data_IF_294949105896
#
_entry.id   IF_294949105896
#
_cell.length_a   1.000
_cell.length_b   1.000
_cell.length_c   1.000
_cell.angle_alpha   90.00
_cell.angle_beta   90.00
_cell.angle_gamma   90.00
#
_symmetry.space_group_name_H-M   'P 1'
#
loop_
_entity.id
_entity.type
_entity.pdbx_description
1 polymer ?
#
# COMPACT_ATOMS: atom_id res chain seq x y z
N UNK A 1 43.19 -43.72 -22.10
CA UNK A 1 43.90 -45.22 -21.64
C UNK A 1 43.28 -45.31 -20.19
N UNK A 2 42.45 -46.09 -19.32
CA UNK A 2 42.52 -46.48 -17.81
C UNK A 2 42.20 -45.31 -17.12
N UNK A 3 41.53 -45.52 -15.90
CA UNK A 3 40.37 -46.30 -15.02
C UNK A 3 39.63 -44.89 -14.18
N UNK A 4 38.37 -45.32 -13.78
CA UNK A 4 37.32 -46.40 -13.37
C UNK A 4 35.85 -46.03 -13.16
N UNK A 5 34.83 -46.18 -13.21
CA UNK A 5 33.92 -46.57 -12.50
C UNK A 5 33.52 -46.19 -10.83
N UNK A 6 32.81 -45.02 -11.00
CA UNK A 6 32.52 -45.25 -9.60
C UNK A 6 30.64 -44.84 -10.41
N UNK A 7 29.99 -45.80 -10.78
CA UNK A 7 28.32 -45.48 -10.33
C UNK A 7 27.64 -44.79 -10.93
N UNK A 8 27.37 -45.00 -11.75
CA UNK A 8 25.60 -44.89 -12.25
C UNK A 8 24.60 -45.05 -11.39
N UNK A 9 24.12 -43.90 -10.96
CA UNK A 9 22.95 -43.90 -9.73
C UNK A 9 22.05 -42.27 -10.59
N UNK A 10 21.26 -42.88 -11.12
CA UNK A 10 20.09 -42.95 -11.81
C UNK A 10 19.62 -41.48 -11.31
N UNK A 11 18.79 -40.43 -11.80
CA UNK A 11 18.15 -39.02 -11.50
C UNK A 11 18.15 -38.01 -12.59
N UNK A 12 17.66 -38.32 -13.69
CA UNK A 12 17.23 -37.42 -14.42
C UNK A 12 16.30 -36.33 -13.58
N UNK A 13 16.14 -35.20 -13.45
CA UNK A 13 15.83 -33.95 -12.50
C UNK A 13 16.24 -32.98 -13.22
N UNK A 14 15.44 -32.64 -14.44
CA UNK A 14 15.10 -31.06 -14.83
C UNK A 14 14.20 -30.88 -13.71
N UNK A 15 14.70 -29.37 -13.53
CA UNK A 15 13.50 -28.13 -13.42
C UNK A 15 14.32 -27.27 -12.97
N UNK A 16 14.88 -26.19 -13.77
CA UNK A 16 15.36 -24.80 -12.94
C UNK A 16 13.96 -24.57 -12.34
N UNK A 17 13.71 -23.94 -11.03
CA UNK A 17 12.71 -23.36 -10.74
C UNK A 17 13.27 -21.75 -9.63
N UNK A 18 13.06 -20.96 -10.30
CA UNK A 18 13.49 -19.73 -9.52
C UNK A 18 11.98 -19.52 -9.02
N UNK A 19 12.27 -19.45 -7.37
CA UNK A 19 11.09 -18.92 -6.86
C UNK A 19 10.62 -17.59 -7.13
N UNK A 20 9.89 -17.04 -7.70
CA UNK A 20 9.49 -15.72 -7.45
C UNK A 20 8.27 -16.14 -6.61
N UNK A 21 8.42 -15.30 -5.39
CA UNK A 21 7.33 -15.53 -4.45
C UNK A 21 6.03 -15.10 -4.68
N UNK A 22 4.99 -16.28 -4.71
CA UNK A 22 3.84 -16.02 -5.55
C UNK A 22 2.95 -14.87 -4.90
N UNK A 23 2.82 -13.62 -5.69
CA UNK A 23 1.52 -13.05 -5.11
C UNK A 23 0.74 -13.78 -5.20
N UNK A 24 -0.08 -13.96 -3.93
CA UNK A 24 -1.24 -14.38 -3.98
C UNK A 24 -2.61 -14.10 -4.53
N UNK A 25 -3.32 -14.92 -5.28
CA UNK A 25 -4.27 -14.07 -6.45
C UNK A 25 -5.81 -14.16 -5.05
N UNK A 26 -5.82 -12.93 -4.47
CA UNK A 26 -7.16 -13.43 -4.11
C UNK A 26 -7.91 -12.64 -4.85
N UNK A 27 -9.01 -13.65 -5.99
CA UNK A 27 -10.15 -14.05 -6.45
C UNK A 27 -11.24 -12.65 -6.40
N UNK A 28 -11.35 -12.71 -7.68
CA UNK A 28 -12.47 -11.63 -7.51
C UNK A 28 -13.75 -12.27 -8.33
N UNK A 29 -14.75 -11.94 -7.41
CA UNK A 29 -16.47 -11.73 -7.43
C UNK A 29 -17.08 -10.77 -7.04
N UNK A 30 -18.06 -10.20 -6.96
CA UNK A 30 -18.97 -8.71 -5.89
C UNK A 30 -18.55 -7.51 -6.73
N UNK A 31 -19.42 -6.63 -6.62
CA UNK A 31 -18.81 -5.22 -6.87
C UNK A 31 -17.35 -4.53 -6.03
N UNK A 32 -16.43 -4.02 -6.77
CA UNK A 32 -15.15 -3.97 -5.84
C UNK A 32 -15.73 -3.33 -4.10
N UNK A 33 -15.37 -3.58 -3.39
CA UNK A 33 -15.53 -3.08 -1.85
C UNK A 33 -14.33 -2.39 -2.32
N UNK A 34 -14.35 -0.94 -2.57
CA UNK A 34 -12.58 -0.09 -2.43
C UNK A 34 -12.14 0.00 -0.73
N UNK A 35 -11.00 -1.48 -0.78
CA UNK A 35 -10.44 -1.60 -0.08
C UNK A 35 -9.38 -0.42 0.37
N UNK A 36 -9.34 0.44 1.33
CA UNK A 36 -8.53 1.50 1.57
C UNK A 36 -7.33 1.06 2.44
N UNK A 37 -6.33 1.74 2.37
CA UNK A 37 -5.03 1.48 2.99
C UNK A 37 -3.92 3.03 3.45
N UNK A 38 -3.25 2.61 4.21
CA UNK A 38 -2.08 3.64 4.77
C UNK A 38 -1.14 4.96 3.34
N UNK A 39 -1.69 4.23 1.96
CA UNK A 39 -1.12 5.22 1.14
C UNK A 39 -2.03 5.50 0.30
N UNK A 40 -3.08 5.35 0.34
CA UNK A 40 -4.59 5.56 -0.36
C UNK A 40 -4.26 7.23 -0.57
N UNK A 41 -4.24 8.02 0.43
CA UNK A 41 -4.43 9.62 0.34
C UNK A 41 -3.18 10.07 -0.68
N UNK A 42 -2.52 9.29 -0.87
CA UNK A 42 -1.53 9.87 -2.06
C UNK A 42 -1.77 10.05 -3.33
N UNK A 43 -3.05 9.28 -3.47
CA UNK A 43 -3.85 9.56 -4.80
C UNK A 43 -5.21 10.17 -5.31
N UNK A 44 -5.32 9.90 -3.50
CA UNK A 44 -7.24 10.39 -3.55
C UNK A 44 -6.88 12.21 -2.88
N UNK A 45 -5.99 12.19 -2.30
CA UNK A 45 -5.93 13.58 -1.82
C UNK A 45 -5.16 15.04 -2.25
N UNK A 46 -5.83 15.94 -2.56
CA UNK A 46 -5.12 16.19 -3.85
C UNK A 46 -4.03 17.00 -3.46
N UNK A 47 -2.70 17.43 -4.31
CA UNK A 47 -1.92 18.21 -3.73
C UNK A 47 -1.24 19.69 -2.86
N UNK A 48 -2.61 20.34 -3.26
CA UNK A 48 -2.76 21.04 -2.49
C UNK A 48 -3.03 21.19 -1.31
N UNK A 49 -4.10 20.17 -0.52
CA UNK A 49 -4.46 19.93 0.76
C UNK A 49 -3.83 19.75 1.84
N UNK A 50 -3.38 20.67 2.98
CA UNK A 50 -2.37 20.78 3.98
C UNK A 50 -2.80 19.82 4.87
N UNK A 51 -4.13 20.13 5.18
CA UNK A 51 -4.63 19.29 6.34
C UNK A 51 -5.53 17.71 6.19
N UNK A 52 -5.52 16.85 6.14
CA UNK A 52 -6.33 15.49 5.41
C UNK A 52 -6.29 14.43 6.72
N UNK A 53 -7.28 13.74 6.63
CA UNK A 53 -7.08 12.73 7.27
C UNK A 53 -7.18 11.42 6.11
N UNK A 54 -5.76 10.63 6.37
CA UNK A 54 -5.74 9.14 5.52
C UNK A 54 -6.14 8.26 5.66
N UNK A 55 -7.51 8.08 6.18
CA UNK A 55 -8.47 6.51 6.30
C UNK A 55 -8.11 6.60 7.73
N UNK A 56 -6.93 7.02 8.91
CA UNK A 56 -6.75 6.55 10.12
C UNK A 56 -6.04 7.60 10.80
N UNK A 57 -5.35 8.16 10.62
CA UNK A 57 -4.40 9.40 10.78
C UNK A 57 -5.39 10.92 10.50
N UNK A 58 -4.63 11.69 11.04
CA UNK A 58 -4.98 12.84 11.02
C UNK A 58 -3.49 13.69 10.25
N UNK A 59 -3.28 14.21 9.30
CA UNK A 59 -1.96 14.39 8.52
C UNK A 59 -1.91 15.74 8.05
N UNK A 60 -0.78 16.24 8.30
CA UNK A 60 -0.41 17.61 7.61
C UNK A 60 0.73 17.46 6.83
N UNK A 61 0.78 18.44 5.65
CA UNK A 61 1.85 18.83 4.72
C UNK A 61 1.59 19.73 4.35
N UNK A 62 3.29 20.59 3.73
CA UNK A 62 3.22 22.11 2.74
C UNK A 62 2.59 21.76 1.29
N UNK A 63 1.66 22.85 1.35
CA UNK A 63 1.44 22.44 -0.24
C UNK A 63 2.39 22.33 -1.50
N UNK A 64 1.76 21.31 -2.15
CA UNK A 64 2.45 20.36 -3.16
C UNK A 64 3.59 19.28 -2.42
N UNK A 65 3.79 18.96 -1.24
CA UNK A 65 4.58 18.26 -1.13
C UNK A 65 4.17 16.84 -1.07
N UNK A 66 5.02 15.61 -1.26
CA UNK A 66 4.86 14.23 -1.51
C UNK A 66 5.03 13.83 -0.03
N UNK A 67 5.28 14.27 1.46
CA UNK A 67 5.68 13.92 2.28
C UNK A 67 4.59 14.69 3.65
N UNK A 68 3.86 13.88 4.15
CA UNK A 68 2.88 14.10 5.20
C UNK A 68 3.78 13.96 6.29
N UNK A 69 3.17 14.51 7.68
CA UNK A 69 3.46 14.31 8.87
C UNK A 69 2.17 13.54 9.65
N UNK A 70 2.17 12.71 10.00
CA UNK A 70 0.51 12.02 10.90
C UNK A 70 0.74 11.53 12.48
N UNK A 71 0.12 11.70 12.46
CA UNK A 71 -0.57 10.50 14.10
C UNK A 71 -0.52 9.55 13.55
N UNK A 72 0.08 8.92 14.80
CA UNK A 72 0.26 7.05 14.95
C UNK A 72 -0.93 6.28 15.63
N UNK A 73 -1.93 6.61 15.24
CA UNK A 73 -3.13 6.13 15.59
C UNK A 73 -3.37 4.23 14.87
N UNK A 74 -3.65 3.32 15.66
CA UNK A 74 -3.47 2.24 14.91
C UNK A 74 -5.27 1.78 14.75
N UNK A 75 -5.46 1.65 13.69
CA UNK A 75 -7.15 1.81 12.79
C UNK A 75 -7.27 0.16 12.60
N UNK A 76 -8.62 -0.99 12.77
CA UNK A 76 -9.15 -1.86 12.65
C UNK A 76 -8.81 -1.61 10.88
N UNK A 77 -9.39 -0.87 10.19
CA UNK A 77 -10.32 -0.85 8.95
C UNK A 77 -9.56 0.69 8.96
N UNK A 78 -9.16 0.98 7.19
CA UNK A 78 -9.23 2.08 6.83
C UNK A 78 -9.91 2.93 6.52
N UNK A 79 -10.52 3.99 6.64
CA UNK A 79 -11.81 4.74 5.73
C UNK A 79 -11.14 5.39 4.69
N UNK A 80 -12.27 6.24 3.79
CA UNK A 80 -11.84 7.10 2.70
C UNK A 80 -11.43 7.78 3.04
N UNK A 81 -9.74 7.79 2.36
CA UNK A 81 -8.80 9.42 2.65
C UNK A 81 -10.05 10.87 2.46
N UNK A 82 -10.15 11.83 3.14
CA UNK A 82 -10.78 12.94 3.30
C UNK A 82 -9.59 14.66 3.61
N UNK A 83 -10.06 15.69 2.37
CA UNK A 83 -9.34 16.20 2.44
C UNK A 83 -10.23 17.82 3.71
N UNK A 84 -9.74 18.49 4.33
CA UNK A 84 -10.01 19.19 5.73
C UNK A 84 -9.92 20.45 5.73
N UNK A 85 -9.36 21.18 4.39
CA UNK A 85 -8.79 23.14 4.07
C UNK A 85 -10.24 23.27 3.79
N UNK A 86 -11.50 22.56 3.35
CA UNK A 86 -12.47 23.28 3.21
C UNK A 86 -13.23 23.50 4.66
N UNK A 87 -13.13 22.58 5.77
CA UNK A 87 -13.86 22.99 6.65
C UNK A 87 -13.08 23.85 7.92
N UNK A 88 -12.25 24.54 7.28
CA UNK A 88 -11.57 25.32 8.29
C UNK A 88 -11.83 26.83 7.76
N UNK A 89 -12.23 26.74 6.58
CA UNK A 89 -12.91 28.13 6.43
C UNK A 89 -14.45 28.50 7.00
N UNK A 90 -14.95 27.51 7.06
CA UNK A 90 -16.29 27.45 7.84
C UNK A 90 -15.91 28.14 9.75
N UNK A 91 -14.72 27.91 10.09
CA UNK A 91 -14.66 27.71 11.45
C UNK A 91 -14.19 28.77 11.99
N UNK A 92 -13.14 29.96 10.48
CA UNK A 92 -12.44 30.95 10.93
C UNK A 92 -13.71 32.49 10.64
N UNK A 93 -15.05 32.28 10.49
CA UNK A 93 -15.54 33.67 10.19
C UNK A 93 -16.58 33.42 11.37
N UNK A 94 -15.59 33.74 12.64
CA UNK A 94 -17.12 33.87 13.96
C UNK A 94 -16.37 34.81 14.83
N UNK A 95 -16.71 35.92 14.64
CA UNK A 95 -16.38 37.12 16.00
C UNK A 95 -14.86 37.44 16.49
#
# INVERSE_FOLDING_TARGET
MFRSLTMIALGVMLLACTQQAAQNPQDQSIAPEIEYHQDSWRTLIPRSCTRFFDGCNHCTRAPGADMAACTRMACVKYKKPVCLDDQLQSGAVGY
#
